data_IF_316203635829
#
_entry.id   IF_316203635829
#
_cell.length_a   1.000
_cell.length_b   1.000
_cell.length_c   1.000
_cell.angle_alpha   90.00
_cell.angle_beta   90.00
_cell.angle_gamma   90.00
#
_symmetry.space_group_name_H-M   'P 1'
#
loop_
_entity.id
_entity.type
_entity.pdbx_description
1 polymer ?
#
# COMPACT_ATOMS: atom_id res chain seq x y z
N UNK A 1 15.38 -21.61 -0.25
CA UNK A 1 14.28 -21.14 0.91
C UNK A 1 15.09 -19.54 0.62
N UNK A 2 14.31 -18.71 0.07
CA UNK A 2 13.86 -17.74 -0.11
C UNK A 2 12.42 -16.93 0.51
N UNK A 3 12.22 -17.20 1.76
CA UNK A 3 11.69 -16.41 2.61
C UNK A 3 10.20 -15.22 1.33
N UNK A 4 9.39 -16.54 1.03
CA UNK A 4 7.68 -16.90 1.43
C UNK A 4 7.19 -17.98 2.10
N UNK A 5 8.32 -17.66 3.31
CA UNK A 5 8.23 -19.06 4.43
C UNK A 5 7.23 -18.04 5.19
N UNK A 6 5.92 -18.20 4.84
CA UNK A 6 4.76 -17.34 6.03
C UNK A 6 5.12 -16.04 6.51
N UNK A 7 5.02 -15.04 5.64
CA UNK A 7 3.83 -13.89 6.10
C UNK A 7 3.18 -14.25 7.00
N UNK A 8 3.35 -13.41 8.37
CA UNK A 8 1.90 -14.02 9.33
C UNK A 8 0.68 -12.89 8.63
N UNK A 9 -0.17 -14.67 8.06
CA UNK A 9 -1.19 -13.37 7.54
C UNK A 9 -2.28 -12.91 8.72
N UNK A 10 -2.47 -11.86 9.07
CA UNK A 10 -3.68 -11.40 9.40
C UNK A 10 -4.60 -12.06 9.12
N UNK A 11 -5.84 -12.38 9.75
CA UNK A 11 -7.26 -12.92 9.74
C UNK A 11 -8.00 -11.55 9.49
N UNK A 12 -9.15 -11.87 9.03
CA UNK A 12 -10.23 -10.21 8.71
C UNK A 12 -10.51 -10.21 9.89
N UNK A 13 -10.98 -11.26 10.96
CA UNK A 13 -11.22 -11.04 12.59
C UNK A 13 -10.11 -9.92 12.96
N UNK A 14 -9.29 -10.21 12.67
CA UNK A 14 -8.10 -9.27 13.65
C UNK A 14 -7.97 -8.16 13.00
N UNK A 15 -8.18 -8.07 11.66
CA UNK A 15 -8.25 -6.74 10.96
C UNK A 15 -9.18 -5.81 11.75
N UNK A 16 -10.61 -6.44 11.53
CA UNK A 16 -11.79 -5.82 11.68
C UNK A 16 -11.83 -5.28 13.77
N UNK A 17 -10.88 -5.90 14.62
CA UNK A 17 -10.69 -5.88 15.81
C UNK A 17 -9.88 -4.34 15.87
N UNK A 18 -8.68 -4.50 14.74
CA UNK A 18 -7.81 -3.51 15.41
C UNK A 18 -8.44 -1.99 14.56
N UNK A 19 -9.37 -2.42 13.28
CA UNK A 19 -9.80 -1.22 12.86
C UNK A 19 -10.41 -0.32 14.34
N UNK A 20 -11.31 -1.14 14.57
CA UNK A 20 -12.60 -0.98 15.90
C UNK A 20 -11.09 -0.10 16.82
N UNK A 21 -10.42 -1.26 17.00
CA UNK A 21 -9.46 -0.36 17.84
C UNK A 21 -8.70 0.71 18.33
N UNK A 22 -8.07 1.02 16.70
CA UNK A 22 -7.10 2.07 16.62
C UNK A 22 -7.71 3.23 15.67
N UNK A 23 -8.67 3.10 14.83
CA UNK A 23 -9.19 4.29 14.03
C UNK A 23 -10.93 4.33 14.50
N UNK A 24 -11.25 3.48 14.88
CA UNK A 24 -13.20 3.57 15.15
C UNK A 24 -13.41 3.59 14.17
N UNK A 25 -13.29 2.88 13.83
CA UNK A 25 -14.17 2.30 12.38
C UNK A 25 -14.83 0.78 12.69
N UNK A 26 -16.60 0.91 12.51
CA UNK A 26 -17.13 -0.29 12.79
C UNK A 26 -17.35 -0.61 11.50
N UNK A 27 -16.39 -1.63 10.82
CA UNK A 27 -16.35 -2.31 9.65
C UNK A 27 -17.60 -3.39 9.37
N UNK A 28 -18.50 -2.76 8.31
CA UNK A 28 -19.52 -3.78 7.45
C UNK A 28 -18.80 -4.54 6.85
N UNK A 29 -18.09 -4.77 5.71
CA UNK A 29 -17.22 -4.76 4.65
C UNK A 29 -15.97 -5.43 4.67
N UNK A 30 -15.20 -6.50 4.73
CA UNK A 30 -14.06 -6.73 4.86
C UNK A 30 -13.36 -7.71 3.93
N UNK A 31 -12.75 -7.55 3.06
CA UNK A 31 -11.94 -8.24 2.19
C UNK A 31 -10.55 -8.24 1.47
N UNK A 32 -9.96 -9.20 1.47
CA UNK A 32 -8.60 -9.23 0.99
C UNK A 32 -8.24 -9.48 0.05
N UNK A 33 -7.38 -8.03 -0.36
CA UNK A 33 -6.59 -7.72 -2.10
C UNK A 33 -5.65 -8.66 -2.32
N UNK A 34 -5.13 -9.10 -3.87
CA UNK A 34 -4.24 -8.97 -4.13
C UNK A 34 -3.17 -8.36 -3.53
N UNK A 35 -1.99 -9.18 -3.41
CA UNK A 35 -0.87 -8.22 -2.22
C UNK A 35 0.02 -9.33 -3.28
N UNK A 36 1.37 -8.59 -3.04
CA UNK A 36 2.87 -9.02 -3.49
C UNK A 36 3.92 -9.28 -2.23
N UNK A 37 4.45 -8.00 -1.64
CA UNK A 37 5.11 -8.04 -0.56
C UNK A 37 4.17 -7.32 0.76
N UNK A 38 3.23 -6.65 0.53
CA UNK A 38 2.45 -6.48 1.92
C UNK A 38 0.75 -7.56 2.29
N UNK A 39 0.64 -6.96 3.08
CA UNK A 39 -1.08 -7.66 2.64
C UNK A 39 -1.87 -6.68 2.75
N UNK A 40 -3.07 -6.50 2.26
CA UNK A 40 -3.90 -5.26 1.64
C UNK A 40 -5.49 -6.07 1.97
N UNK A 41 -6.27 -5.25 2.63
CA UNK A 41 -7.89 -5.22 2.66
C UNK A 41 -8.78 -4.06 2.47
N UNK A 42 -9.23 -4.14 1.51
CA UNK A 42 -10.10 -3.56 1.34
C UNK A 42 -11.52 -3.30 2.71
N UNK A 43 -11.48 -2.13 3.04
CA UNK A 43 -12.44 -2.14 4.40
C UNK A 43 -14.05 -0.84 3.85
N UNK A 44 -15.07 -1.61 3.56
CA UNK A 44 -15.89 -0.28 4.17
C UNK A 44 -16.56 -0.50 5.19
N UNK A 45 -17.36 0.68 5.98
CA UNK A 45 -17.78 0.64 7.42
C UNK A 45 -17.92 2.04 7.29
N UNK A 46 -18.31 2.10 9.04
CA UNK A 46 -18.39 3.79 9.37
C UNK A 46 -17.44 4.28 10.55
N UNK A 47 -16.89 5.53 10.57
CA UNK A 47 -15.96 6.08 11.32
C UNK A 47 -16.82 7.11 12.37
N UNK A 48 -16.38 6.65 13.60
CA UNK A 48 -16.65 7.84 15.01
C UNK A 48 -18.16 7.95 14.77
N UNK A 49 -18.97 6.75 15.04
CA UNK A 49 -20.59 7.23 15.03
C UNK A 49 -21.15 7.52 13.91
N UNK A 50 -20.46 7.99 12.34
CA UNK A 50 -21.00 8.31 11.55
C UNK A 50 -22.00 7.51 10.86
N UNK A 51 -22.65 7.94 9.78
CA UNK A 51 -24.41 6.91 9.32
C UNK A 51 -23.56 6.58 8.07
N UNK A 52 -23.05 7.75 7.29
CA UNK A 52 -22.30 7.35 6.02
C UNK A 52 -20.82 6.58 6.35
N UNK A 53 -21.56 5.34 4.80
CA UNK A 53 -20.12 4.68 5.19
C UNK A 53 -19.16 4.94 3.79
N UNK A 54 -17.74 4.50 4.39
CA UNK A 54 -16.78 4.79 3.39
C UNK A 54 -15.71 3.72 3.30
N UNK A 55 -14.75 4.06 2.30
CA UNK A 55 -13.60 3.02 1.95
C UNK A 55 -12.40 3.07 2.16
N UNK A 56 -11.70 2.53 3.08
CA UNK A 56 -10.30 2.34 2.94
C UNK A 56 -9.97 1.12 2.85
N UNK A 57 -8.39 1.11 2.30
CA UNK A 57 -7.09 0.53 2.00
C UNK A 57 -6.23 -0.01 3.31
N UNK A 58 -6.65 -0.78 4.17
CA UNK A 58 -5.90 -1.10 5.63
C UNK A 58 -4.32 -1.90 4.53
N UNK A 59 -2.75 -1.57 5.33
CA UNK A 59 -1.75 -1.80 4.42
C UNK A 59 -1.51 -2.78 5.79
N UNK A 60 -0.59 -3.65 5.26
CA UNK A 60 0.19 -4.28 6.27
C UNK A 60 1.27 -4.89 5.83
N UNK A 61 2.49 -4.00 6.20
CA UNK A 61 3.83 -4.30 5.87
C UNK A 61 4.58 -5.16 6.09
N UNK A 62 5.21 -5.22 4.70
CA UNK A 62 6.15 -6.97 4.80
C UNK A 62 7.20 -6.77 5.64
N UNK A 63 7.59 -8.35 5.95
CA UNK A 63 9.09 -8.18 6.56
C UNK A 63 10.11 -7.79 5.88
N UNK A 64 11.01 -6.31 6.15
CA UNK A 64 11.85 -5.80 6.19
C UNK A 64 11.50 -4.41 5.53
N UNK A 65 10.40 -3.78 5.25
CA UNK A 65 10.38 -2.34 5.38
C UNK A 65 10.56 -2.20 6.83
N UNK A 66 10.83 -0.44 6.55
CA UNK A 66 11.47 0.32 7.58
C UNK A 66 10.71 1.59 7.68
N UNK A 67 10.31 1.90 9.26
CA UNK A 67 9.40 2.89 9.40
C UNK A 67 9.62 3.91 8.97
N UNK A 68 10.84 4.34 8.48
CA UNK A 68 11.25 5.52 7.22
C UNK A 68 10.55 5.37 6.35
N UNK A 69 10.98 4.25 5.26
CA UNK A 69 9.89 4.12 3.81
C UNK A 69 8.55 4.47 3.82
N UNK A 70 7.98 3.78 5.02
CA UNK A 70 6.53 3.83 4.97
C UNK A 70 6.11 5.47 5.76
N UNK A 71 6.91 5.88 6.29
CA UNK A 71 6.81 7.28 6.66
C UNK A 71 7.06 8.45 5.06
N UNK A 72 7.94 7.41 3.95
CA UNK A 72 8.22 8.18 2.74
C UNK A 72 7.25 8.41 2.08
N UNK A 73 6.00 7.11 1.94
CA UNK A 73 5.20 6.46 1.49
C UNK A 73 4.50 7.77 1.58
N UNK A 74 3.89 7.74 2.60
CA UNK A 74 2.94 8.37 3.83
C UNK A 74 3.16 10.05 3.13
N UNK A 75 4.28 10.58 3.44
CA UNK A 75 4.40 11.97 3.30
C UNK A 75 4.61 12.12 1.62
N UNK A 76 4.77 11.57 0.81
CA UNK A 76 4.62 10.98 -0.66
C UNK A 76 3.13 11.78 -1.02
N UNK A 77 1.90 10.69 -0.50
CA UNK A 77 1.01 11.07 -0.66
C UNK A 77 0.46 12.52 -0.24
N UNK A 78 0.64 12.68 1.04
CA UNK A 78 0.37 13.90 1.67
C UNK A 78 0.82 15.18 0.79
N UNK A 79 2.11 14.83 -0.01
CA UNK A 79 3.03 15.81 -0.90
C UNK A 79 1.77 16.13 -2.03
N UNK A 80 1.82 14.92 -2.89
CA UNK A 80 0.27 15.25 -4.40
C UNK A 80 -0.64 15.68 -3.26
N UNK A 81 -1.52 15.25 -2.78
CA UNK A 81 -2.49 15.56 -1.95
C UNK A 81 -2.86 17.54 -2.01
N UNK A 82 -1.53 17.99 -1.42
CA UNK A 82 -2.08 19.29 -0.90
C UNK A 82 -1.60 20.16 -2.35
N UNK A 83 -0.49 19.55 -3.09
CA UNK A 83 -0.07 20.37 -4.56
C UNK A 83 -1.94 19.98 -5.32
N UNK A 84 -2.02 18.89 -5.46
CA UNK A 84 -3.73 18.97 -6.35
C UNK A 84 -4.80 19.66 -5.54
N UNK A 85 -4.86 19.80 -4.30
CA UNK A 85 -5.39 20.37 -3.68
C UNK A 85 -5.26 22.25 -4.31
N UNK A 86 -4.42 22.94 -4.13
CA UNK A 86 -3.51 23.96 -4.60
C UNK A 86 -4.36 24.17 -5.91
N UNK A 87 -4.09 23.42 -7.00
CA UNK A 87 -4.65 23.53 -8.38
C UNK A 87 -6.24 23.33 -8.19
N UNK A 88 -6.78 22.59 -8.33
CA UNK A 88 -8.35 22.25 -7.34
C UNK A 88 -9.01 23.48 -6.88
N UNK A 89 -7.89 24.29 -6.26
CA UNK A 89 -8.88 25.65 -5.44
C UNK A 89 -8.60 26.83 -6.56
N UNK A 90 -7.98 26.51 -7.75
CA UNK A 90 -7.79 27.65 -8.82
C UNK A 90 -9.06 27.15 -10.05
N UNK A 91 -9.76 25.64 -9.59
CA UNK A 91 -10.14 25.68 -11.00
C UNK A 91 -12.15 25.93 -10.55
N UNK A 92 -12.92 26.44 -11.20
CA UNK A 92 -14.29 26.07 -11.22
C UNK A 92 -14.82 24.70 -10.83
N UNK A 93 -15.85 25.06 -10.04
CA UNK A 93 -16.03 23.70 -9.18
C UNK A 93 -17.14 22.75 -10.49
N UNK A 94 -16.75 22.66 -11.77
CA UNK A 94 -17.56 21.79 -12.48
C UNK A 94 -16.78 20.85 -12.33
N UNK A 95 -17.99 19.58 -12.82
CA UNK A 95 -17.57 17.82 -12.88
C UNK A 95 -16.25 17.85 -13.69
N UNK A 96 -16.00 18.69 -14.94
CA UNK A 96 -14.89 18.23 -15.52
C UNK A 96 -13.61 18.64 -14.94
N UNK A 97 -13.50 19.36 -14.21
CA UNK A 97 -12.52 19.92 -13.37
C UNK A 97 -11.89 19.02 -12.03
N UNK A 98 -12.78 17.81 -11.38
CA UNK A 98 -12.36 16.75 -10.56
C UNK A 98 -11.93 15.77 -10.80
N UNK A 99 -11.49 15.52 -12.53
CA UNK A 99 -10.74 14.48 -12.98
C UNK A 99 -10.10 15.09 -13.55
N UNK A 100 -9.31 16.32 -13.52
CA UNK A 100 -8.92 16.79 -14.28
C UNK A 100 -6.79 16.69 -13.75
N UNK A 101 -7.05 16.59 -12.30
CA UNK A 101 -6.12 16.49 -11.39
C UNK A 101 -5.70 14.92 -10.84
N UNK A 102 -4.63 14.68 -10.48
CA UNK A 102 -4.01 13.40 -10.16
C UNK A 102 -4.97 13.37 -8.44
N UNK A 103 -5.47 11.96 -8.17
CA UNK A 103 -6.11 11.64 -7.43
C UNK A 103 -4.90 10.55 -6.50
N UNK A 104 -4.96 10.59 -5.28
CA UNK A 104 -4.08 9.96 -4.82
C UNK A 104 -4.63 9.81 -3.25
N UNK A 105 -4.30 8.08 -2.82
CA UNK A 105 -5.01 7.49 -1.35
C UNK A 105 -3.98 8.65 -0.37
N UNK A 106 -4.84 9.04 0.28
CA UNK A 106 -4.60 10.14 1.49
C UNK A 106 -4.28 8.59 3.11
N UNK A 107 -3.13 8.96 3.55
CA UNK A 107 -2.81 8.86 4.85
C UNK A 107 -4.06 8.71 5.65
N UNK A 108 -4.18 7.44 6.69
CA UNK A 108 -5.67 8.30 7.50
C UNK A 108 -4.98 8.12 8.90
N UNK A 109 -5.33 9.08 9.65
CA UNK A 109 -4.49 9.12 11.25
C UNK A 109 -5.34 7.92 12.38
N UNK A 110 -4.84 6.79 12.48
CA UNK A 110 -5.32 6.55 14.62
C UNK A 110 -5.94 7.70 15.36
N UNK A 111 -6.53 7.11 16.34
CA UNK A 111 -7.05 7.53 17.58
C UNK A 111 -5.67 8.21 18.39
N UNK A 112 -4.71 7.64 18.11
CA UNK A 112 -2.95 8.16 18.97
C UNK A 112 -2.75 9.30 17.73
N UNK A 113 -3.20 9.88 16.62
CA UNK A 113 -2.57 10.58 15.53
C UNK A 113 -1.66 10.25 14.86
N UNK A 114 -1.40 9.05 14.82
CA UNK A 114 -0.48 8.05 14.32
C UNK A 114 -0.70 7.77 12.77
N UNK A 115 0.00 8.02 11.30
CA UNK A 115 0.33 7.67 10.10
C UNK A 115 0.40 5.87 10.33
N UNK A 116 1.17 5.36 11.16
CA UNK A 116 1.65 4.07 11.37
C UNK A 116 1.45 3.52 12.79
N UNK A 117 0.64 2.57 12.73
CA UNK A 117 0.41 1.70 13.92
C UNK A 117 0.89 0.19 14.33
N UNK A 118 1.37 -0.03 15.23
CA UNK A 118 2.07 -1.26 15.55
C UNK A 118 1.26 -2.52 16.51
N UNK A 119 1.18 -3.53 15.39
CA UNK A 119 -0.03 -4.59 15.94
C UNK A 119 1.02 -5.23 16.53
N UNK A 120 1.09 -5.77 18.04
CA UNK A 120 1.61 -7.01 18.86
C UNK A 120 1.17 -8.01 17.67
N UNK A 121 2.20 -9.24 17.22
CA UNK A 121 2.56 -10.59 16.82
C UNK A 121 1.76 -11.40 17.60
N UNK A 122 1.64 -11.45 18.43
CA UNK A 122 0.63 -11.99 19.71
C UNK A 122 -0.76 -12.39 19.65
N UNK A 123 -1.32 -10.92 18.90
CA UNK A 123 -2.54 -11.04 18.25
C UNK A 123 -3.21 -11.86 16.91
N UNK A 124 -2.21 -11.94 16.31
CA UNK A 124 -2.27 -12.81 15.30
C UNK A 124 -2.33 -14.37 15.36
N UNK A 125 -2.74 -14.80 17.11
CA UNK A 125 -2.94 -16.41 17.63
C UNK A 125 -1.86 -17.12 17.18
N UNK A 126 -0.40 -16.48 17.02
CA UNK A 126 1.03 -17.44 17.16
C UNK A 126 1.65 -17.44 18.41
N UNK A 127 0.20 -17.50 19.43
CA UNK A 127 0.94 -17.72 20.93
C UNK A 127 1.30 -19.39 21.46
N UNK A 128 0.64 -20.00 20.20
CA UNK A 128 0.38 -21.67 20.49
C UNK A 128 1.57 -22.66 20.07
N UNK A 129 1.60 -22.06 18.98
CA UNK A 129 2.32 -23.11 17.60
C UNK A 129 3.47 -23.24 17.72
N UNK A 130 4.39 -24.02 17.48
CA UNK A 130 5.91 -24.73 17.80
C UNK A 130 6.36 -23.36 16.13
N UNK A 131 5.53 -23.47 15.51
CA UNK A 131 6.14 -23.00 14.07
C UNK A 131 5.87 -21.21 14.73
N UNK A 132 6.00 -20.59 15.74
CA UNK A 132 6.16 -19.58 16.33
C UNK A 132 6.92 -19.50 16.80
N UNK A 133 8.22 -20.22 16.69
CA UNK A 133 9.60 -20.07 16.96
C UNK A 133 10.54 -19.77 16.17
N UNK A 134 10.24 -19.83 14.47
CA UNK A 134 10.76 -19.42 13.50
C UNK A 134 10.42 -18.34 13.69
N UNK A 135 9.35 -17.34 13.44
CA UNK A 135 8.95 -16.13 13.49
C UNK A 135 9.07 -15.77 14.53
N UNK A 136 10.33 -15.90 15.77
CA UNK A 136 11.15 -15.02 16.61
C UNK A 136 11.65 -14.08 16.24
N UNK A 137 11.82 -12.87 16.33
CA UNK A 137 12.31 -11.83 15.80
C UNK A 137 11.92 -10.33 15.80
N UNK A 138 10.44 -10.46 15.42
CA UNK A 138 9.69 -9.36 15.49
C UNK A 138 8.30 -9.30 16.26
N UNK A 139 8.72 -8.26 17.44
CA UNK A 139 7.18 -7.93 18.43
C UNK A 139 6.28 -7.13 17.93
N UNK A 140 6.21 -6.68 16.53
CA UNK A 140 5.47 -6.49 15.88
C UNK A 140 5.11 -6.27 14.82
N UNK A 141 3.85 -6.24 14.19
CA UNK A 141 4.00 -5.19 12.31
C UNK A 141 3.17 -3.96 12.07
N UNK A 142 3.83 -3.42 10.98
CA UNK A 142 3.85 -2.10 11.59
C UNK A 142 2.31 -2.02 9.88
N UNK A 143 1.20 -1.35 10.56
CA UNK A 143 0.03 -1.07 10.42
C UNK A 143 -0.54 0.20 9.52
N UNK A 144 -0.79 0.39 8.74
CA UNK A 144 -1.41 1.86 8.23
C UNK A 144 -2.57 1.76 7.47
N UNK A 145 -3.33 3.09 7.22
CA UNK A 145 -4.88 2.70 7.08
C UNK A 145 -4.83 4.16 5.66
N UNK A 146 -5.43 3.86 4.48
CA UNK A 146 -5.21 4.69 3.49
C UNK A 146 -6.52 5.43 2.89
N UNK A 147 -7.18 6.34 2.50
CA UNK A 147 -8.34 6.72 1.60
C UNK A 147 -8.44 5.83 0.46
N UNK A 148 -10.00 4.89 0.04
CA UNK A 148 -10.21 4.20 -1.03
C UNK A 148 -9.80 5.33 -2.11
N UNK A 149 -9.17 5.22 -3.60
CA UNK A 149 -9.81 5.69 -4.39
C UNK A 149 -11.02 4.97 -5.46
N UNK A 150 -11.95 5.29 -5.77
CA UNK A 150 -13.40 4.75 -6.80
C UNK A 150 -12.58 4.89 -7.89
N UNK A 151 -12.82 4.06 -8.44
CA UNK A 151 -12.37 3.40 -10.39
C UNK A 151 -12.27 2.09 -10.74
N UNK A 152 -12.37 1.70 -11.82
CA UNK A 152 -12.20 0.64 -11.79
C UNK A 152 -10.66 0.27 -12.74
N UNK A 153 -10.17 -0.68 -11.83
CA UNK A 153 -7.99 -0.88 -12.56
C UNK A 153 -7.84 -0.99 -13.83
N UNK A 154 -7.19 -0.28 -13.98
CA UNK A 154 -6.67 -0.26 -15.83
C UNK A 154 -6.51 -1.30 -16.37
N UNK A 155 -6.13 -2.28 -15.92
CA UNK A 155 -5.98 -3.75 -16.47
C UNK A 155 -6.89 -4.36 -17.07
N UNK A 156 -8.22 -4.18 -16.29
CA UNK A 156 -9.99 -4.62 -16.46
C UNK A 156 -10.40 -3.68 -17.19
N UNK A 157 -10.16 -2.39 -18.03
CA UNK A 157 -10.76 -1.62 -18.50
C UNK A 157 -10.69 -1.29 -19.94
N UNK A 158 -10.96 -0.97 -20.68
CA UNK A 158 -10.76 -0.65 -21.90
C UNK A 158 -9.87 -0.14 -22.05
N UNK A 159 -8.87 -0.06 -22.76
CA UNK A 159 -7.43 0.69 -23.29
C UNK A 159 -7.50 1.58 -24.29
N UNK A 160 -8.63 2.47 -23.94
CA UNK A 160 -8.80 3.89 -25.08
C UNK A 160 -7.55 4.85 -25.12
N UNK A 161 -7.53 5.40 -26.71
CA UNK A 161 -6.49 6.29 -26.71
C UNK A 161 -6.61 7.61 -25.65
N UNK A 162 -8.00 7.65 -24.97
CA UNK A 162 -7.73 8.93 -24.18
C UNK A 162 -7.96 8.72 -23.02
N UNK A 163 -8.23 7.49 -22.37
CA UNK A 163 -7.07 6.76 -21.51
C UNK A 163 -6.02 7.00 -21.19
N UNK A 164 -5.12 6.67 -22.28
CA UNK A 164 -3.78 6.76 -22.29
C UNK A 164 -2.92 7.89 -22.64
N UNK A 165 -3.78 8.91 -23.17
CA UNK A 165 -2.92 9.95 -22.91
C UNK A 165 -3.59 10.61 -21.77
N UNK A 166 -4.56 10.34 -20.95
CA UNK A 166 -4.99 10.70 -19.88
C UNK A 166 -4.00 9.96 -18.61
N UNK A 167 -3.20 9.34 -18.76
CA UNK A 167 -2.59 8.57 -18.18
C UNK A 167 -1.32 9.39 -18.01
N UNK A 168 -0.92 9.63 -19.62
CA UNK A 168 0.50 10.24 -19.84
C UNK A 168 1.00 11.88 -18.62
N UNK A 169 -0.43 12.70 -19.00
CA UNK A 169 -0.99 14.01 -18.49
C UNK A 169 -1.04 13.87 -17.03
N UNK A 170 -1.45 12.38 -16.41
CA UNK A 170 -0.99 12.52 -14.78
C UNK A 170 -0.05 11.93 -14.37
N UNK A 171 1.07 11.30 -14.86
CA UNK A 171 2.55 11.05 -14.84
C UNK A 171 2.77 12.24 -15.17
N UNK A 172 2.58 13.28 -16.12
CA UNK A 172 3.46 14.00 -15.89
C UNK A 172 3.43 15.34 -14.44
N UNK A 173 2.49 15.36 -14.43
CA UNK A 173 1.74 16.36 -13.17
C UNK A 173 2.69 15.30 -12.20
N UNK A 174 2.26 14.24 -11.56
CA UNK A 174 2.99 13.84 -10.74
C UNK A 174 4.46 14.14 -10.36
N UNK A 175 5.09 13.94 -11.27
CA UNK A 175 6.47 14.33 -11.67
C UNK A 175 6.43 15.82 -11.08
N UNK A 176 5.78 16.90 -11.59
CA UNK A 176 6.10 18.24 -11.77
C UNK A 176 5.68 18.42 -10.16
N UNK A 177 4.84 17.39 -9.41
CA UNK A 177 4.48 17.76 -7.69
C UNK A 177 5.27 17.11 -7.28
N UNK A 178 6.57 15.97 -7.45
CA UNK A 178 7.63 15.70 -7.12
C UNK A 178 8.86 16.76 -7.17
N UNK A 179 8.84 17.53 -7.80
CA UNK A 179 9.92 18.38 -8.31
C UNK A 179 10.82 18.94 -6.99
N UNK A 180 9.51 19.56 -5.92
CA UNK A 180 10.16 19.85 -4.78
C UNK A 180 10.33 18.90 -3.11
N UNK A 181 9.60 18.09 -3.73
CA UNK A 181 9.92 16.89 -2.29
C UNK A 181 10.71 16.84 -1.87
N UNK A 182 10.88 16.66 -0.87
CA UNK A 182 12.71 15.91 -0.29
C UNK A 182 11.23 15.13 1.07
N UNK A 183 12.41 13.87 1.02
CA UNK A 183 12.36 12.99 2.62
C UNK A 183 13.81 12.88 2.92
N UNK A 184 14.32 12.19 4.19
CA UNK A 184 15.60 11.59 3.99
C UNK A 184 15.65 10.68 3.97
N UNK A 185 14.50 9.54 3.57
CA UNK A 185 14.69 8.78 3.57
C UNK A 185 14.41 8.19 1.85
N UNK A 186 14.19 9.14 0.90
CA UNK A 186 14.18 9.46 -0.19
C UNK A 186 15.06 8.67 -1.30
N UNK A 187 16.68 8.91 -0.29
CA UNK A 187 17.75 8.52 -1.05
C UNK A 187 18.09 6.51 -0.32
N UNK A 188 17.70 5.72 -0.75
CA UNK A 188 17.80 4.20 -0.31
C UNK A 188 18.31 3.64 -1.72
N UNK A 189 18.27 2.31 -1.32
CA UNK A 189 18.81 1.06 -2.31
C UNK A 189 17.42 0.25 -2.42
N UNK A 190 17.08 0.54 -3.83
CA UNK A 190 15.80 0.20 -4.27
C UNK A 190 16.13 -0.77 -5.57
N UNK A 191 15.55 -1.76 -5.77
CA UNK A 191 15.60 -2.98 -6.75
C UNK A 191 15.96 -2.16 -8.27
N UNK A 192 14.86 -0.84 -8.40
CA UNK A 192 14.98 -0.63 -9.62
C UNK A 192 15.70 0.94 -9.90
N UNK A 193 16.87 0.97 -9.11
CA UNK A 193 17.81 1.66 -9.23
C UNK A 193 18.91 0.89 -10.24
N UNK A 194 19.41 1.01 -11.24
CA UNK A 194 20.59 0.35 -12.18
C UNK A 194 21.67 0.65 -11.70
N UNK A 195 21.93 1.30 -11.05
CA UNK A 195 23.45 1.08 -10.86
C UNK A 195 23.33 -0.26 -9.74
N UNK A 196 22.28 -0.77 -9.12
CA UNK A 196 21.97 -1.97 -8.25
C UNK A 196 21.69 -3.28 -8.74
N UNK A 197 21.57 -2.79 -10.30
CA UNK A 197 21.24 -4.37 -11.24
C UNK A 197 21.97 -5.53 -10.99
N UNK A 198 23.58 -4.97 -10.87
CA UNK A 198 24.08 -6.52 -10.88
C UNK A 198 24.11 -7.54 -9.93
N UNK A 199 23.83 -6.57 -8.70
CA UNK A 199 24.04 -6.89 -7.13
C UNK A 199 22.44 -7.89 -7.20
N UNK A 200 21.47 -7.21 -7.74
CA UNK A 200 20.35 -7.83 -7.55
C UNK A 200 19.80 -9.17 -8.48
N UNK A 201 20.45 -8.88 -10.01
CA UNK A 201 20.57 -10.12 -10.66
C UNK A 201 21.35 -11.23 -10.24
N UNK A 202 22.38 -11.03 -9.47
CA UNK A 202 23.29 -11.96 -8.56
C UNK A 202 22.25 -12.93 -7.45
N UNK A 203 21.75 -12.01 -7.18
CA UNK A 203 21.08 -12.29 -6.01
C UNK A 203 19.65 -13.43 -5.99
N UNK A 204 19.31 -12.66 -7.18
CA UNK A 204 18.29 -13.71 -7.65
C UNK A 204 18.44 -14.65 -8.88
N UNK A 205 19.73 -14.72 -9.41
CA UNK A 205 20.48 -15.76 -10.44
C UNK A 205 19.38 -17.09 -10.64
N UNK A 206 20.07 -17.14 -8.99
CA UNK A 206 18.84 -19.12 -8.64
C UNK A 206 17.63 -19.57 -9.02
N UNK A 207 16.73 -18.02 -8.94
CA UNK A 207 15.40 -18.46 -9.45
C UNK A 207 15.49 -18.21 -10.99
N UNK A 208 16.34 -18.02 -11.81
CA UNK A 208 15.96 -17.91 -13.24
C UNK A 208 16.07 -18.98 -13.49
N UNK A 209 15.39 -20.49 -13.37
CA UNK A 209 15.30 -21.55 -14.07
C UNK A 209 15.42 -21.47 -15.73
N UNK A 210 16.29 -22.37 -16.01
CA UNK A 210 16.89 -21.77 -17.81
C UNK A 210 15.86 -22.51 -18.56
N UNK A 211 15.18 -21.89 -18.94
CA UNK A 211 14.29 -21.93 -19.91
C UNK A 211 14.76 -23.11 -21.09
N UNK A 212 16.14 -23.17 -21.25
CA UNK A 212 16.61 -24.32 -22.17
C UNK A 212 16.37 -25.47 -21.94
N UNK A 213 15.63 -26.31 -20.85
CA UNK A 213 15.11 -27.74 -20.63
C UNK A 213 14.02 -27.67 -20.74
N UNK A 214 13.27 -27.30 -21.86
CA UNK A 214 11.85 -27.84 -22.06
C UNK A 214 11.14 -29.07 -21.28
N UNK A 215 10.91 -28.62 -20.17
CA UNK A 215 9.46 -29.76 -19.25
C UNK A 215 8.58 -28.96 -18.20
N UNK A 216 7.32 -27.96 -19.18
CA UNK A 216 6.10 -27.58 -18.57
C UNK A 216 5.63 -28.50 -17.89
N UNK A 217 5.95 -28.95 -16.32
CA UNK A 217 4.96 -29.60 -15.36
C UNK A 217 4.23 -28.59 -14.94
N UNK A 218 3.25 -27.85 -15.46
CA UNK A 218 1.64 -27.16 -14.66
C UNK A 218 1.63 -27.79 -13.43
N UNK A 219 0.85 -27.45 -12.66
CA UNK A 219 -0.04 -27.43 -11.72
C UNK A 219 -1.23 -28.25 -11.95
#
# INVERSE_FOLDING_TARGET
KYCCVMSAQVSVDVAVQFLAEYYDIKASFVELLPSYDDQNFLITGVQGGSNVHEKWVMKISCRGDSEGEIDLENKAMEHIETKAREIRSRLDEDLCSRNVVVRTPCPVKSKDCKFITRMDAKRLGYASNEIAKEMVGFKFLMVRLVTYIEGEVMAKSHQTQELLVDLGRKLGMMDRFFFDFKHKHAKRDIKWDLMNAEREIKKNLSFVQSLENGAYKTP
#
